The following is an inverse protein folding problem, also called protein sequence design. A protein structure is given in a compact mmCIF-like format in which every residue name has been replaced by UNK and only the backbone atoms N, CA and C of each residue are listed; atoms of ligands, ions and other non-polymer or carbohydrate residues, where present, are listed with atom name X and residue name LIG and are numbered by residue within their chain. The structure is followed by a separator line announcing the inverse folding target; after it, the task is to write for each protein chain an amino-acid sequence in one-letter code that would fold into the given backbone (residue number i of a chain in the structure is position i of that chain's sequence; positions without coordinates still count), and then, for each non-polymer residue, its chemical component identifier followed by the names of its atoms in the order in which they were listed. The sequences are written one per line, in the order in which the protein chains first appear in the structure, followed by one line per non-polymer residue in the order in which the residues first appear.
data_IF_756700649985
#
_entry.id   IF_756700649985
#
_cell.length_a   1.000
_cell.length_b   1.000
_cell.length_c   1.000
_cell.angle_alpha   90.00
_cell.angle_beta   90.00
_cell.angle_gamma   90.00
#
_symmetry.space_group_name_H-M   'P 1'
#
loop_
_entity.id
_entity.type
_entity.pdbx_description
1 polymer ?
#
# COMPACT_ATOMS: atom_id res chain seq x y z
N UNK A 1 -17.98 3.47 51.18
CA UNK A 1 -18.10 4.86 50.35
C UNK A 1 -16.79 5.64 49.76
N UNK A 2 -15.68 5.52 49.17
CA UNK A 2 -15.03 6.69 48.26
C UNK A 2 -15.92 6.60 46.75
N UNK A 3 -16.12 7.32 46.58
CA UNK A 3 -16.54 7.99 44.76
C UNK A 3 -15.08 8.56 44.42
N UNK A 4 -14.37 7.19 43.54
CA UNK A 4 -13.19 7.57 43.06
C UNK A 4 -14.02 8.79 41.69
N UNK A 5 -13.35 9.72 41.78
CA UNK A 5 -13.40 10.71 40.71
C UNK A 5 -12.45 10.43 39.98
N UNK A 6 -12.89 9.34 38.69
CA UNK A 6 -12.11 9.14 37.81
C UNK A 6 -12.88 10.30 37.04
N UNK A 7 -11.53 11.31 37.12
CA UNK A 7 -11.69 12.51 35.83
C UNK A 7 -11.29 11.30 34.16
N UNK A 8 -11.99 11.23 33.87
CA UNK A 8 -12.32 10.52 32.59
C UNK A 8 -11.49 11.15 31.81
N UNK A 9 -10.44 10.12 31.45
CA UNK A 9 -8.98 10.59 30.33
C UNK A 9 -9.85 10.70 29.06
N UNK A 10 -9.46 11.92 28.13
CA UNK A 10 -9.81 12.21 26.83
C UNK A 10 -9.48 10.80 26.37
N UNK A 11 -10.04 10.42 25.45
CA UNK A 11 -9.47 9.37 24.48
C UNK A 11 -9.16 9.76 22.68
N UNK A 12 -8.05 9.71 22.19
CA UNK A 12 -7.83 9.76 20.86
C UNK A 12 -7.52 7.96 20.61
N UNK A 13 -8.80 7.83 19.84
CA UNK A 13 -8.52 6.61 19.53
C UNK A 13 -8.32 6.40 17.64
N UNK A 14 -7.37 6.06 17.15
CA UNK A 14 -6.35 5.77 15.83
C UNK A 14 -6.91 4.69 15.24
N UNK A 15 -7.56 4.54 13.97
CA UNK A 15 -7.68 3.08 13.13
C UNK A 15 -7.00 2.81 12.43
N UNK A 16 -6.29 1.76 12.37
CA UNK A 16 -5.21 1.50 11.51
C UNK A 16 -3.87 1.88 11.20
N UNK A 17 -2.76 0.96 11.12
CA UNK A 17 -1.03 1.58 11.77
C UNK A 17 -0.47 1.67 9.96
N UNK A 18 -1.47 2.12 8.97
CA UNK A 18 -0.81 2.25 7.88
C UNK A 18 0.26 3.81 7.79
N UNK A 19 0.46 4.39 6.91
CA UNK A 19 1.23 5.35 6.54
C UNK A 19 0.97 6.64 7.20
N UNK A 20 -0.84 6.86 7.16
CA UNK A 20 -1.31 8.05 7.99
C UNK A 20 -1.29 7.74 9.41
N UNK A 21 -1.99 7.10 9.86
CA UNK A 21 -2.29 6.72 10.97
C UNK A 21 -0.94 6.54 11.88
N UNK A 22 0.11 5.61 11.57
CA UNK A 22 1.47 5.22 11.85
C UNK A 22 2.20 7.12 12.44
N UNK A 23 1.90 7.70 11.43
CA UNK A 23 2.22 8.85 11.45
C UNK A 23 1.71 10.06 12.12
N UNK A 24 0.42 9.79 12.38
CA UNK A 24 -0.11 10.19 12.99
C UNK A 24 0.20 10.00 14.65
N UNK A 25 0.00 8.73 14.89
CA UNK A 25 0.28 8.21 16.47
C UNK A 25 1.51 8.55 17.00
N UNK A 26 2.23 8.07 16.02
CA UNK A 26 3.86 8.73 16.37
C UNK A 26 4.08 10.10 16.74
N UNK A 27 3.32 11.77 16.41
CA UNK A 27 3.57 12.61 16.65
C UNK A 27 2.51 13.16 17.39
N UNK A 28 1.37 12.64 17.73
CA UNK A 28 0.26 12.98 18.63
C UNK A 28 0.70 13.35 20.06
N UNK A 29 1.57 12.09 20.64
CA UNK A 29 1.79 12.11 21.96
C UNK A 29 3.05 13.32 22.24
N UNK A 30 3.91 13.74 21.62
CA UNK A 30 4.74 14.81 21.51
C UNK A 30 4.29 16.14 21.29
N UNK A 31 3.06 16.56 20.79
CA UNK A 31 2.42 17.48 20.63
C UNK A 31 1.30 17.55 22.19
N UNK A 32 0.86 16.58 22.37
CA UNK A 32 -0.37 16.51 23.81
C UNK A 32 0.77 16.71 24.88
N UNK A 33 2.01 16.34 25.03
CA UNK A 33 2.99 16.41 26.28
C UNK A 33 3.20 18.12 26.37
N UNK A 34 2.83 18.82 25.44
CA UNK A 34 3.09 20.58 25.54
C UNK A 34 2.45 20.86 26.92
N UNK A 35 1.49 20.67 26.95
CA UNK A 35 0.24 20.98 27.65
C UNK A 35 0.63 20.35 28.97
N UNK A 36 1.42 20.30 30.40
CA UNK A 36 1.26 19.10 31.32
C UNK A 36 -0.24 18.78 32.26
N UNK A 37 -1.20 19.39 31.71
CA UNK A 37 -2.69 19.12 32.38
C UNK A 37 -3.16 18.40 31.29
N UNK A 38 -3.29 18.06 30.46
CA UNK A 38 -3.56 16.94 29.08
C UNK A 38 -3.15 15.90 29.06
N UNK A 39 -4.21 15.35 29.70
CA UNK A 39 -4.23 13.95 30.24
C UNK A 39 -4.82 12.90 29.52
N UNK A 40 -4.83 13.33 28.11
CA UNK A 40 -5.09 12.90 26.59
C UNK A 40 -4.61 11.36 26.30
N UNK A 41 -5.47 9.95 26.57
CA UNK A 41 -5.20 8.88 26.24
C UNK A 41 -4.90 8.76 24.32
N UNK A 42 -3.65 8.33 23.72
CA UNK A 42 -3.63 7.77 22.42
C UNK A 42 -3.64 6.48 22.45
N UNK A 43 -4.90 6.19 21.57
CA UNK A 43 -4.98 4.38 21.54
C UNK A 43 -5.45 4.00 19.86
N UNK A 44 -3.87 3.08 19.47
CA UNK A 44 -3.97 2.79 18.07
C UNK A 44 -4.38 1.73 17.88
N UNK A 45 -5.28 1.24 16.88
CA UNK A 45 -6.30 -0.43 16.77
C UNK A 45 -5.32 -0.58 15.35
N UNK A 46 -4.60 -1.64 14.97
CA UNK A 46 -4.18 -2.96 13.93
C UNK A 46 -4.69 -3.90 14.02
N UNK A 47 -4.59 -4.47 12.37
CA UNK A 47 -4.86 -5.50 12.59
C UNK A 47 -3.46 -6.57 12.59
N UNK A 48 -2.54 -5.68 12.97
CA UNK A 48 -0.68 -6.33 12.79
C UNK A 48 0.06 -5.48 14.26
N UNK A 49 0.65 -6.07 14.30
CA UNK A 49 1.70 -5.19 15.33
C UNK A 49 2.70 -4.64 14.70
N UNK A 50 2.57 -4.20 13.27
CA UNK A 50 3.48 -3.46 12.32
C UNK A 50 3.23 -2.78 11.60
N UNK A 51 3.86 -1.76 11.40
CA UNK A 51 3.72 -0.64 10.11
C UNK A 51 4.06 -1.49 9.04
N UNK A 52 3.38 -1.71 7.79
CA UNK A 52 3.94 -2.26 6.86
C UNK A 52 4.80 -1.04 5.64
N UNK A 53 5.92 -1.31 5.05
CA UNK A 53 6.41 0.08 4.71
C UNK A 53 6.17 -0.93 2.93
N UNK A 54 5.01 -0.66 2.60
CA UNK A 54 4.54 -0.91 1.05
C UNK A 54 5.48 -0.67 -0.51
N UNK A 55 6.24 0.52 -0.06
CA UNK A 55 7.03 0.92 -1.51
C UNK A 55 7.98 -0.19 -1.36
N UNK A 56 8.55 -1.05 -0.73
CA UNK A 56 9.57 -1.92 -1.13
C UNK A 56 9.16 -3.58 -1.31
N UNK A 57 7.68 -3.66 -1.56
CA UNK A 57 6.90 -5.35 -1.29
C UNK A 57 7.66 -6.25 -2.68
N UNK A 58 7.97 -5.35 -4.22
CA UNK A 58 8.11 -5.65 -5.32
C UNK A 58 9.67 -6.43 -4.72
N UNK A 59 10.62 -5.52 -3.69
CA UNK A 59 11.84 -6.16 -3.96
C UNK A 59 11.57 -7.20 -2.81
N UNK A 60 10.98 -7.50 -1.92
CA UNK A 60 10.79 -8.83 -0.74
C UNK A 60 10.38 -9.71 -1.81
N UNK A 61 9.31 -9.47 -3.48
CA UNK A 61 9.08 -11.01 -3.93
C UNK A 61 9.89 -10.80 -5.18
N UNK A 62 10.49 -9.94 -5.30
CA UNK A 62 12.21 -10.56 -5.95
C UNK A 62 13.13 -10.88 -5.72
N UNK A 63 13.02 -10.90 -3.43
CA UNK A 63 14.04 -12.22 -2.95
C UNK A 63 15.29 -11.21 -3.03
N UNK A 64 15.32 -9.54 -3.20
CA UNK A 64 15.95 -8.98 -2.90
C UNK A 64 16.39 -8.21 -1.82
N UNK A 65 15.00 -8.05 -0.97
CA UNK A 65 14.84 -7.49 0.62
C UNK A 65 14.47 -8.39 1.76
N UNK A 66 14.67 -8.69 2.87
CA UNK A 66 14.09 -9.35 3.78
C UNK A 66 13.08 -8.55 4.10
N UNK A 67 12.13 -9.71 4.39
CA UNK A 67 10.57 -9.03 4.71
C UNK A 67 10.18 -8.26 6.27
N UNK A 68 11.52 -8.77 7.02
CA UNK A 68 11.59 -7.90 8.08
C UNK A 68 11.69 -6.45 7.87
N UNK A 69 12.64 -5.89 7.09
CA UNK A 69 12.99 -4.58 6.77
C UNK A 69 11.81 -3.58 6.09
N UNK A 70 10.81 -4.34 5.84
CA UNK A 70 9.75 -3.56 5.07
C UNK A 70 8.83 -3.58 6.73
N UNK A 71 8.80 -4.31 7.51
CA UNK A 71 7.55 -4.63 9.08
C UNK A 71 8.67 -3.77 9.86
N UNK A 72 7.34 -2.16 10.04
CA UNK A 72 8.53 -1.66 11.13
C UNK A 72 7.49 -2.05 12.58
N UNK A 73 8.29 -2.36 13.61
CA UNK A 73 7.41 -2.62 14.85
C UNK A 73 6.71 -1.48 15.74
N UNK A 74 5.44 -2.10 15.72
CA UNK A 74 4.39 -0.88 16.15
C UNK A 74 5.69 -0.94 17.71
N UNK A 75 5.42 -1.57 18.50
CA UNK A 75 6.11 -1.57 19.99
C UNK A 75 7.63 -1.35 19.63
N UNK A 76 8.11 -0.43 20.92
CA UNK A 76 9.35 0.16 20.40
C UNK A 76 9.21 1.82 19.71
N UNK A 77 8.16 1.87 18.39
CA UNK A 77 8.33 2.82 17.91
C UNK A 77 7.35 3.68 17.71
N UNK A 78 6.46 3.56 18.73
CA UNK A 78 5.40 4.57 19.11
C UNK A 78 5.03 4.90 20.52
N UNK A 79 5.96 5.56 21.01
CA UNK A 79 6.40 5.37 22.95
C UNK A 79 5.05 6.12 23.15
N UNK A 80 3.83 6.49 23.82
CA UNK A 80 2.93 6.56 24.80
C UNK A 80 1.96 6.91 24.18
N UNK A 81 1.58 5.88 23.11
CA UNK A 81 0.43 5.01 22.42
C UNK A 81 0.64 3.75 22.87
N UNK A 82 -1.13 3.57 23.50
CA UNK A 82 -1.58 2.04 23.72
C UNK A 82 -2.02 1.10 22.56
N UNK A 83 -1.27 0.61 22.25
CA UNK A 83 -1.05 -0.28 20.98
C UNK A 83 -2.37 -1.95 21.21
N UNK A 84 -3.61 -1.55 20.26
CA UNK A 84 -4.67 -2.86 20.39
C UNK A 84 -4.43 -3.66 19.27
N UNK A 85 -4.34 -4.80 19.26
CA UNK A 85 -4.22 -5.81 18.03
C UNK A 85 -5.40 -5.99 17.91
N UNK A 86 -6.43 -5.86 16.58
CA UNK A 86 -7.64 -6.16 16.02
C UNK A 86 -7.93 -5.77 14.98
N UNK A 87 -9.52 -6.14 14.18
CA UNK A 87 -9.37 -5.27 13.53
C UNK A 87 -11.25 -4.66 13.22
N UNK A 88 -10.82 -3.72 13.55
CA UNK A 88 -11.89 -2.85 13.58
C UNK A 88 -13.39 -3.17 12.70
N UNK A 89 -14.73 -3.54 12.90
CA UNK A 89 -15.66 -3.82 12.25
C UNK A 89 -16.68 -2.84 11.92
N UNK A 90 -16.83 -2.18 13.39
CA UNK A 90 -17.86 -0.91 13.13
C UNK A 90 -17.71 0.01 13.74
N UNK A 91 -18.41 1.49 13.25
CA UNK A 91 -18.68 2.29 13.98
C UNK A 91 -19.53 3.30 14.72
N UNK A 92 -19.75 3.42 15.82
CA UNK A 92 -21.15 4.14 16.00
C UNK A 92 -21.11 5.36 16.77
N UNK A 93 -21.12 6.31 15.82
CA UNK A 93 -21.05 7.68 16.25
C UNK A 93 -21.64 8.03 17.17
N UNK A 94 -23.20 8.28 17.49
CA UNK A 94 -24.30 8.43 18.38
C UNK A 94 -23.32 7.91 19.77
N UNK A 95 -23.03 6.97 20.01
CA UNK A 95 -22.36 6.05 21.29
C UNK A 95 -21.12 6.78 21.31
N UNK A 96 -20.48 7.30 20.08
CA UNK A 96 -18.99 6.78 19.92
C UNK A 96 -17.76 5.93 20.70
N UNK A 97 -18.34 4.85 19.81
CA UNK A 97 -17.70 3.25 20.52
C UNK A 97 -17.25 3.06 18.86
N UNK A 98 -16.34 2.04 19.03
CA UNK A 98 -15.98 1.02 17.44
C UNK A 98 -16.36 -0.51 18.21
N UNK A 99 -16.73 -1.17 17.32
CA UNK A 99 -16.30 -2.51 17.51
C UNK A 99 -15.37 -3.39 17.26
N UNK A 100 -14.29 -3.99 17.43
CA UNK A 100 -13.18 -4.56 16.78
C UNK A 100 -13.16 -6.13 17.37
N UNK A 101 -12.84 -6.79 16.63
CA UNK A 101 -12.28 -8.48 16.94
C UNK A 101 -11.30 -8.89 17.01
N UNK A 102 -10.67 -9.31 18.06
CA UNK A 102 -9.16 -8.94 18.43
C UNK A 102 -8.50 -10.80 17.74
N UNK A 103 -7.25 -11.07 18.09
CA UNK A 103 -6.53 -12.17 17.36
C UNK A 103 -7.24 -13.33 18.00
N UNK A 104 -8.37 -13.49 19.12
CA UNK A 104 -8.35 -14.26 19.66
C UNK A 104 -10.38 -14.46 19.28
N UNK A 105 -10.68 -13.81 18.45
CA UNK A 105 -12.14 -13.56 17.95
C UNK A 105 -13.16 -13.09 18.82
N UNK A 106 -12.45 -12.70 19.91
CA UNK A 106 -12.92 -12.02 21.37
C UNK A 106 -13.86 -10.25 20.73
N UNK A 107 -15.04 -10.17 20.59
CA UNK A 107 -15.66 -9.22 20.46
C UNK A 107 -15.18 -8.32 21.40
N UNK A 108 -14.62 -6.72 21.08
CA UNK A 108 -14.76 -6.03 22.48
C UNK A 108 -14.89 -4.63 21.72
N UNK A 109 -15.52 -2.91 22.36
CA UNK A 109 -16.01 -2.23 22.39
C UNK A 109 -14.80 -1.35 23.00
N UNK A 110 -14.69 -0.15 22.32
CA UNK A 110 -13.67 1.43 22.56
C UNK A 110 -14.75 2.10 22.57
N UNK A 111 -14.19 2.92 23.38
CA UNK A 111 -15.24 4.51 23.70
C UNK A 111 -13.96 5.44 23.13
N UNK A 112 -14.33 6.28 22.56
CA UNK A 112 -13.41 7.69 21.76
C UNK A 112 -13.96 9.22 21.76
N UNK A 113 -12.88 9.66 22.16
CA UNK A 113 -13.66 11.53 22.77
C UNK A 113 -13.13 11.90 21.06
N UNK A 114 -12.21 11.92 20.41
CA UNK A 114 -11.80 11.95 18.94
C UNK A 114 -11.68 10.76 18.52
N UNK A 115 -11.57 10.39 17.01
CA UNK A 115 -11.80 9.26 16.19
C UNK A 115 -10.62 9.61 14.62
N UNK A 116 -9.91 8.66 14.66
CA UNK A 116 -9.19 9.33 13.68
C UNK A 116 -9.11 7.59 12.60
N UNK A 117 -9.84 7.13 11.18
CA UNK A 117 -9.95 6.46 10.52
C UNK A 117 -8.86 6.45 9.52
N UNK A 118 -8.06 5.94 9.49
CA UNK A 118 -6.94 5.52 8.91
C UNK A 118 -6.65 3.97 8.18
N UNK A 119 -7.96 3.31 7.73
CA UNK A 119 -7.91 1.90 7.78
C UNK A 119 -7.14 1.56 6.16
N UNK A 120 -6.72 2.58 5.67
CA UNK A 120 -6.31 2.73 4.05
C UNK A 120 -7.26 1.98 3.22
N UNK A 121 -6.40 0.78 2.29
CA UNK A 121 -7.16 0.50 1.49
C UNK A 121 -6.71 -1.15 0.86
N UNK A 122 -7.43 -1.91 0.63
CA UNK A 122 -7.29 -3.09 -0.11
C UNK A 122 -7.19 -3.10 -1.80
N UNK A 123 -7.10 -4.21 -2.19
CA UNK A 123 -7.00 -4.92 -3.53
C UNK A 123 -8.06 -4.28 -4.30
N UNK A 124 -8.46 -3.71 -5.56
CA UNK A 124 -9.76 -3.71 -6.11
C UNK A 124 -9.84 -4.69 -6.92
N UNK A 125 -10.54 -5.68 -6.38
CA UNK A 125 -11.23 -6.58 -7.44
C UNK A 125 -12.21 -6.40 -8.31
N UNK A 126 -12.33 -6.79 -9.29
CA UNK A 126 -13.31 -7.04 -10.19
C UNK A 126 -14.65 -8.48 -10.52
N UNK A 127 -15.24 -8.20 -10.72
CA UNK A 127 -16.14 -9.41 -11.14
C UNK A 127 -16.22 -10.17 -12.51
N UNK A 128 -14.84 -11.08 -12.16
CA UNK A 128 -14.06 -12.18 -12.80
C UNK A 128 -13.95 -13.19 -12.38
N UNK A 129 -14.58 -14.41 -12.51
CA UNK A 129 -14.97 -15.80 -11.87
C UNK A 129 -13.83 -16.37 -11.15
N UNK A 130 -13.61 -16.18 -10.28
CA UNK A 130 -12.66 -17.34 -9.66
C UNK A 130 -11.67 -16.25 -9.67
N UNK A 131 -11.16 -14.72 -9.87
CA UNK A 131 -10.33 -14.32 -9.95
C UNK A 131 -9.20 -14.38 -8.36
N UNK A 132 -10.36 -14.43 -7.07
CA UNK A 132 -9.67 -14.65 -5.79
C UNK A 132 -8.95 -15.18 -5.56
N UNK A 133 -9.38 -16.41 -6.40
CA UNK A 133 -8.71 -17.95 -5.94
C UNK A 133 -7.20 -18.37 -6.77
N UNK A 134 -7.58 -17.54 -7.70
CA UNK A 134 -6.35 -17.51 -8.47
C UNK A 134 -5.21 -16.63 -9.16
N UNK A 135 -5.82 -15.43 -8.36
CA UNK A 135 -4.52 -14.50 -8.56
C UNK A 135 -4.11 -13.89 -7.07
N UNK A 136 -3.26 -13.46 -7.51
CA UNK A 136 -2.43 -12.90 -5.95
C UNK A 136 -2.38 -11.27 -6.10
N UNK A 137 -2.63 -10.50 -4.90
CA UNK A 137 -2.18 -9.29 -5.08
C UNK A 137 -0.37 -8.81 -4.36
N UNK A 138 -0.66 -7.69 -4.40
CA UNK A 138 0.72 -6.76 -3.93
C UNK A 138 0.49 -6.00 -2.74
N UNK A 139 0.04 -6.28 -1.05
CA UNK A 139 -0.85 -5.36 -0.95
C UNK A 139 -0.05 -5.77 1.20
N UNK A 140 0.48 -7.06 0.79
CA UNK A 140 1.02 -8.08 2.41
C UNK A 140 2.24 -8.25 2.39
N UNK A 141 2.53 -8.44 3.25
CA UNK A 141 4.21 -9.08 3.13
C UNK A 141 4.14 -10.90 3.10
N UNK A 142 3.26 -11.04 3.36
CA UNK A 142 2.59 -12.64 2.70
C UNK A 142 2.10 -13.22 1.66
N UNK A 143 1.57 -12.16 0.81
CA UNK A 143 1.29 -12.32 -0.81
C UNK A 143 3.10 -11.77 -1.66
N UNK A 144 3.52 -10.75 -0.90
CA UNK A 144 4.86 -10.83 -1.46
C UNK A 144 6.00 -12.31 -2.04
N UNK A 145 5.77 -12.58 -0.44
CA UNK A 145 6.51 -14.07 -0.16
C UNK A 145 5.90 -14.61 -1.25
N UNK A 146 4.34 -15.30 -1.48
CA UNK A 146 4.19 -16.10 -1.92
C UNK A 146 4.03 -16.01 -3.55
N UNK A 147 4.54 -14.92 -3.46
CA UNK A 147 4.62 -14.64 -5.18
C UNK A 147 6.51 -15.03 -5.46
N UNK A 148 7.30 -14.91 -5.26
CA UNK A 148 8.28 -15.12 -4.36
C UNK A 148 8.55 -16.72 -4.54
N UNK A 149 7.84 -17.54 -3.72
CA UNK A 149 7.55 -18.73 -4.10
C UNK A 149 6.83 -19.35 -4.50
N UNK A 150 6.12 -18.95 -4.92
CA UNK A 150 5.39 -19.42 -6.39
C UNK A 150 6.26 -19.27 -7.91
N UNK A 151 6.81 -18.47 -7.65
CA UNK A 151 7.62 -18.22 -9.09
C UNK A 151 8.87 -19.10 -8.92
N UNK A 152 9.73 -19.60 -7.69
CA UNK A 152 10.56 -20.41 -7.56
C UNK A 152 10.44 -21.91 -8.24
N UNK A 153 9.00 -22.09 -7.08
CA UNK A 153 8.31 -23.38 -7.39
C UNK A 153 7.50 -23.56 -8.58
N UNK A 154 7.01 -23.17 -9.94
CA UNK A 154 7.03 -23.20 -10.86
C UNK A 154 8.31 -23.27 -11.30
N UNK A 155 9.48 -22.80 -11.31
CA UNK A 155 10.32 -22.85 -12.38
C UNK A 155 11.14 -24.18 -12.24
N UNK A 156 10.95 -24.77 -11.04
CA UNK A 156 11.09 -25.92 -10.70
C UNK A 156 11.17 -27.52 -11.14
N UNK A 157 9.24 -26.73 -11.01
CA UNK A 157 8.71 -28.11 -11.41
C UNK A 157 8.67 -28.31 -12.69
N UNK A 158 8.48 -26.73 -13.90
CA UNK A 158 9.01 -26.73 -15.00
C UNK A 158 9.92 -27.74 -15.60
N UNK A 159 11.32 -28.22 -14.80
CA UNK A 159 12.64 -28.56 -15.29
C UNK A 159 12.43 -29.85 -15.42
N UNK A 160 11.59 -30.77 -14.71
CA UNK A 160 10.42 -32.37 -14.95
C UNK A 160 9.82 -32.46 -15.46
N UNK A 161 9.21 -31.34 -16.05
CA UNK A 161 7.70 -31.36 -16.85
C UNK A 161 7.75 -32.24 -18.08
N UNK A 162 7.32 -32.89 -18.57
CA UNK A 162 7.66 -33.53 -19.60
C UNK A 162 6.56 -32.81 -21.00
N UNK A 163 5.50 -32.55 -20.45
CA UNK A 163 3.93 -32.05 -21.02
C UNK A 163 4.61 -30.53 -21.64
N UNK A 164 4.28 -29.88 -22.54
CA UNK A 164 4.71 -29.01 -23.14
C UNK A 164 3.82 -27.82 -22.70
N UNK A 165 2.71 -27.71 -22.72
CA UNK A 165 1.82 -26.90 -22.39
C UNK A 165 1.98 -26.52 -20.72
N UNK A 166 2.14 -27.95 -19.74
CA UNK A 166 1.91 -27.64 -18.94
C UNK A 166 3.69 -26.91 -18.11
N UNK A 167 4.71 -27.22 -18.69
CA UNK A 167 6.02 -26.60 -18.87
C UNK A 167 5.83 -25.31 -19.28
N UNK A 168 5.08 -24.73 -20.16
CA UNK A 168 4.77 -23.21 -20.08
C UNK A 168 3.59 -22.61 -19.85
N UNK A 169 2.83 -23.34 -19.21
CA UNK A 169 2.47 -23.18 -18.15
C UNK A 169 2.89 -22.45 -16.50
N UNK A 170 3.89 -23.16 -16.64
CA UNK A 170 4.50 -23.08 -15.17
C UNK A 170 5.54 -22.12 -15.45
N UNK A 171 6.44 -21.73 -16.78
CA UNK A 171 7.59 -20.65 -17.00
C UNK A 171 6.48 -19.47 -17.46
N UNK A 172 5.42 -19.38 -17.62
CA UNK A 172 4.47 -17.89 -17.92
C UNK A 172 3.87 -17.32 -16.81
N UNK A 173 4.27 -15.80 -16.61
CA UNK A 173 3.64 -15.25 -15.46
C UNK A 173 3.19 -13.89 -15.87
N UNK A 174 1.80 -14.01 -15.60
CA UNK A 174 1.02 -13.00 -15.76
C UNK A 174 0.57 -11.19 -14.80
N UNK A 175 1.43 -10.60 -15.21
CA UNK A 175 0.79 -9.63 -14.30
C UNK A 175 -0.14 -8.48 -14.66
N UNK A 176 -1.15 -8.57 -14.02
CA UNK A 176 -2.32 -7.35 -14.66
C UNK A 176 -2.65 -5.52 -13.72
N UNK A 177 -1.73 -5.03 -14.51
CA UNK A 177 -1.73 -3.53 -13.56
C UNK A 177 -0.66 -3.19 -13.77
N UNK A 178 -0.47 -2.21 -15.38
CA UNK A 178 1.03 -1.28 -15.59
C UNK A 178 1.42 0.22 -14.57
N UNK A 179 0.71 -0.26 -13.37
CA UNK A 179 0.78 0.90 -12.18
C UNK A 179 2.36 0.80 -11.68
N UNK A 180 2.93 1.91 -10.58
CA UNK A 180 4.08 1.66 -10.14
C UNK A 180 3.91 0.15 -9.60
N UNK A 181 3.41 -0.63 -8.51
CA UNK A 181 3.40 -1.78 -8.08
C UNK A 181 3.80 -2.76 -9.32
N UNK A 182 2.67 -2.95 -10.20
CA UNK A 182 2.69 -4.02 -11.35
C UNK A 182 4.53 -3.75 -12.19
N UNK A 183 4.31 -2.68 -12.34
CA UNK A 183 5.46 -2.20 -13.11
C UNK A 183 7.16 -2.69 -12.37
N UNK A 184 7.21 -2.33 -11.06
CA UNK A 184 8.37 -2.58 -10.26
C UNK A 184 8.44 -4.11 -10.24
N UNK A 185 6.89 -4.67 -9.53
CA UNK A 185 7.22 -6.12 -9.47
C UNK A 185 7.53 -7.11 -10.72
N UNK A 186 6.54 -6.65 -11.55
CA UNK A 186 7.46 -7.64 -13.12
C UNK A 186 8.42 -7.41 -13.34
N UNK A 187 9.38 -6.58 -12.95
CA UNK A 187 10.78 -6.21 -13.41
C UNK A 187 11.60 -7.03 -12.31
N UNK A 188 11.20 -7.00 -10.56
CA UNK A 188 11.50 -7.74 -10.14
C UNK A 188 11.33 -9.01 -10.17
N UNK A 189 10.28 -9.77 -10.58
CA UNK A 189 10.27 -10.80 -10.52
C UNK A 189 10.99 -11.50 -11.99
N UNK A 190 10.98 -10.75 -12.57
CA UNK A 190 11.81 -10.96 -13.98
C UNK A 190 13.79 -11.24 -13.94
N UNK A 191 14.18 -10.77 -12.90
CA UNK A 191 15.68 -10.92 -12.17
C UNK A 191 15.85 -11.81 -11.60
N UNK A 192 14.40 -12.25 -10.85
CA UNK A 192 14.88 -13.50 -9.75
C UNK A 192 14.88 -14.74 -10.82
N UNK A 193 13.71 -14.58 -11.87
CA UNK A 193 13.69 -15.75 -12.92
C UNK A 193 15.40 -15.86 -13.86
N UNK A 194 15.95 -15.12 -14.15
CA UNK A 194 17.18 -14.81 -14.70
C UNK A 194 17.94 -14.91 -13.81
N UNK A 195 18.20 -14.96 -12.75
CA UNK A 195 19.01 -15.75 -11.80
C UNK A 195 18.89 -17.18 -11.32
N UNK A 196 17.24 -17.77 -11.38
CA UNK A 196 17.16 -18.81 -11.59
C UNK A 196 17.62 -19.80 -12.26
N UNK A 197 16.81 -19.15 -13.55
CA UNK A 197 17.26 -20.02 -14.94
C UNK A 197 19.35 -19.83 -14.96
N UNK A 198 19.89 -19.07 -14.82
CA UNK A 198 21.40 -19.43 -14.71
C UNK A 198 21.66 -20.36 -13.88
N UNK A 199 21.06 -20.42 -12.15
CA UNK A 199 21.56 -21.54 -11.43
C UNK A 199 21.60 -23.06 -11.92
N UNK A 200 20.36 -23.06 -12.24
CA UNK A 200 19.69 -23.89 -12.88
C UNK A 200 20.07 -24.76 -14.45
N UNK A 201 20.83 -23.78 -14.62
CA UNK A 201 21.28 -23.85 -16.51
C UNK A 201 19.92 -24.21 -17.36
N UNK A 202 19.82 -23.47 -17.40
CA UNK A 202 18.48 -23.26 -18.36
C UNK A 202 18.38 -21.73 -19.04
N UNK A 203 17.82 -21.48 -20.43
CA UNK A 203 17.80 -20.62 -21.45
C UNK A 203 16.57 -19.61 -20.35
N UNK A 204 16.95 -18.34 -19.78
CA UNK A 204 16.29 -17.52 -19.03
C UNK A 204 15.18 -17.23 -20.42
N UNK A 205 15.22 -17.13 -21.48
CA UNK A 205 14.18 -16.64 -22.68
C UNK A 205 13.07 -17.37 -22.55
N UNK A 206 13.27 -18.59 -22.35
CA UNK A 206 12.25 -19.74 -21.89
C UNK A 206 11.01 -19.35 -20.64
N UNK A 207 11.60 -18.27 -20.21
CA UNK A 207 10.83 -17.72 -19.09
C UNK A 207 9.63 -16.44 -19.82
N UNK A 208 8.46 -16.46 -19.89
CA UNK A 208 7.77 -15.34 -19.73
C UNK A 208 6.87 -14.81 -19.90
N UNK A 209 6.90 -13.41 -19.58
CA UNK A 209 6.76 -12.62 -18.88
C UNK A 209 5.99 -11.45 -19.76
N UNK A 210 4.69 -11.49 -19.07
CA UNK A 210 3.54 -10.29 -19.68
C UNK A 210 3.11 -8.84 -18.46
N UNK A 211 2.85 -8.15 -18.94
CA UNK A 211 2.06 -6.93 -18.04
C UNK A 211 1.23 -6.40 -18.97
N UNK A 212 0.01 -6.48 -18.26
CA UNK A 212 -1.14 -5.77 -18.90
C UNK A 212 -1.87 -4.92 -18.45
N UNK A 213 -1.98 -3.96 -18.98
CA UNK A 213 -3.05 -3.07 -18.55
C UNK A 213 -3.98 -2.38 -19.52
N UNK A 214 -5.29 -1.55 -19.01
CA UNK A 214 -6.68 -1.14 -19.76
C UNK A 214 -6.04 -0.27 -20.20
N UNK A 215 -5.41 0.76 -19.93
CA UNK A 215 -4.46 1.96 -20.11
C UNK A 215 -3.92 2.27 -21.47
N UNK A 216 -3.58 2.80 -22.09
CA UNK A 216 -2.41 3.01 -23.18
C UNK A 216 -1.17 2.99 -23.18
N UNK A 217 -1.35 3.41 -21.60
CA UNK A 217 0.43 3.39 -21.27
C UNK A 217 0.80 3.46 -20.54
N UNK A 218 2.23 2.95 -19.70
CA UNK A 218 2.36 2.34 -18.97
C UNK A 218 2.89 3.75 -17.78
N UNK A 219 2.16 3.71 -16.46
CA UNK A 219 2.27 4.58 -15.45
C UNK A 219 2.26 6.16 -16.06
N UNK A 220 1.19 6.69 -16.41
CA UNK A 220 0.51 7.52 -16.81
C UNK A 220 1.03 8.75 -15.95
N UNK A 221 1.45 8.69 -14.66
CA UNK A 221 1.28 9.87 -13.77
C UNK A 221 2.94 10.62 -13.71
N UNK A 222 3.94 9.45 -14.08
CA UNK A 222 5.50 9.67 -15.27
C UNK A 222 5.59 10.59 -15.94
N UNK A 223 4.64 10.73 -16.51
CA UNK A 223 4.69 12.06 -17.84
C UNK A 223 4.74 11.12 -18.88
N UNK A 224 5.11 11.32 -20.54
CA UNK A 224 4.84 10.42 -21.41
C UNK A 224 6.52 10.24 -21.68
N UNK A 225 7.54 11.20 -21.81
CA UNK A 225 9.23 10.73 -22.03
C UNK A 225 9.67 9.49 -20.72
N UNK A 226 9.26 9.73 -19.28
CA UNK A 226 9.81 8.48 -18.57
C UNK A 226 8.98 7.67 -18.81
N UNK A 227 7.87 7.16 -18.86
CA UNK A 227 6.69 6.14 -19.38
C UNK A 227 7.21 5.52 -20.57
N UNK A 228 7.35 5.72 -21.64
CA UNK A 228 8.22 5.58 -22.37
C UNK A 228 9.87 4.94 -22.31
N UNK A 229 10.79 5.84 -21.59
CA UNK A 229 11.72 4.98 -20.99
C UNK A 229 11.39 3.82 -20.15
N UNK A 230 10.50 3.85 -19.51
CA UNK A 230 9.84 1.86 -18.73
C UNK A 230 9.48 1.29 -19.97
N UNK A 231 9.10 1.95 -20.16
CA UNK A 231 8.46 0.42 -21.72
C UNK A 231 9.77 -0.26 -22.56
N UNK A 232 10.41 0.84 -22.82
CA UNK A 232 11.96 0.13 -23.45
C UNK A 232 12.78 -0.70 -22.53
N UNK A 233 12.86 -0.22 -21.36
CA UNK A 233 13.81 -1.35 -20.45
C UNK A 233 12.59 -2.22 -20.13
N UNK A 234 11.62 -2.37 -20.20
CA UNK A 234 10.74 -3.86 -19.79
C UNK A 234 10.98 -4.57 -21.08
N UNK A 235 10.55 -4.46 -22.40
CA UNK A 235 10.97 -4.42 -23.61
C UNK A 235 12.17 -5.40 -23.98
N UNK A 236 13.02 -4.38 -23.35
CA UNK A 236 14.59 -4.80 -22.90
C UNK A 236 15.34 -6.17 -22.76
N UNK A 237 14.16 -6.36 -21.54
CA UNK A 237 14.54 -7.55 -20.58
C UNK A 237 13.52 -8.84 -21.01
N UNK A 238 12.84 -8.26 -22.04
CA UNK A 238 11.89 -10.01 -22.60
C UNK A 238 11.05 -9.67 -21.64
N UNK A 239 10.16 -8.42 -21.67
CA UNK A 239 8.72 -8.61 -20.80
C UNK A 239 7.74 -7.84 -21.90
N UNK A 240 6.58 -9.02 -21.97
CA UNK A 240 5.84 -8.71 -23.14
C UNK A 240 4.90 -7.33 -22.54
N UNK A 241 4.87 -6.52 -22.70
CA UNK A 241 3.70 -5.17 -22.10
C UNK A 241 2.84 -5.09 -23.74
N UNK A 242 1.84 -5.53 -23.20
CA UNK A 242 0.36 -5.48 -23.66
C UNK A 242 -0.70 -3.93 -22.72
N UNK A 243 -0.65 -2.89 -23.58
CA UNK A 243 -1.92 -2.01 -23.27
C UNK A 243 -2.89 -2.19 -24.05
N UNK A 244 -3.87 -1.43 -23.55
CA UNK A 244 -5.54 -1.69 -23.96
C UNK A 244 -5.98 -2.94 -23.82
N UNK A 245 -5.47 -3.55 -22.54
CA UNK A 245 -5.23 -5.41 -22.80
C UNK A 245 -5.57 -5.55 -21.18
N UNK A 246 -7.15 -6.43 -20.88
CA UNK A 246 -7.13 -6.90 -19.42
C UNK A 246 -7.73 -8.35 -19.57
N UNK A 247 -7.63 -9.11 -18.64
CA UNK A 247 -8.67 -10.77 -18.23
C UNK A 247 -10.12 -10.60 -18.69
N UNK A 248 -10.46 -11.21 -19.12
CA UNK A 248 -11.90 -11.69 -18.92
C UNK A 248 -12.31 -12.64 -18.14
N UNK A 249 -11.11 -13.47 -18.23
CA UNK A 249 -11.21 -14.90 -17.55
C UNK A 249 -9.71 -15.00 -16.83
N UNK A 250 -10.17 -16.40 -15.90
CA UNK A 250 -9.18 -16.84 -15.31
C UNK A 250 -9.17 -18.09 -14.47
N UNK A 251 -8.75 -19.44 -15.24
CA UNK A 251 -8.80 -20.57 -14.35
C UNK A 251 -7.46 -20.75 -13.65
N UNK A 252 -6.93 -21.72 -13.20
CA UNK A 252 -6.08 -22.53 -12.13
C UNK A 252 -4.55 -22.55 -13.10
N UNK A 253 -5.01 -22.82 -14.74
CA UNK A 253 -3.82 -23.24 -15.77
C UNK A 253 -3.77 -22.36 -16.86
N UNK A 254 -4.89 -21.48 -17.06
CA UNK A 254 -5.00 -20.15 -18.21
C UNK A 254 -5.40 -19.17 -17.45
N UNK A 255 -5.30 -18.34 -18.65
CA UNK A 255 -6.19 -17.23 -18.61
C UNK A 255 -6.36 -16.46 -20.07
N UNK A 256 -7.53 -15.86 -19.84
CA UNK A 256 -7.99 -15.02 -21.64
C UNK A 256 -8.17 -14.01 -21.47
N UNK A 257 -7.53 -13.23 -22.31
CA UNK A 257 -7.37 -11.95 -22.53
C UNK A 257 -8.77 -11.20 -23.13
N UNK A 258 -8.74 -9.90 -23.11
CA UNK A 258 -9.87 -9.28 -23.76
C UNK A 258 -10.04 -9.37 -25.32
N UNK A 259 -8.84 -9.39 -25.53
CA UNK A 259 -8.86 -9.79 -27.17
C UNK A 259 -9.09 -11.03 -27.54
N UNK A 260 -9.46 -12.18 -26.94
CA UNK A 260 -9.77 -13.44 -27.20
C UNK A 260 -8.54 -14.52 -26.71
N UNK A 261 -7.10 -14.11 -26.97
CA UNK A 261 -5.90 -14.71 -27.03
C UNK A 261 -6.14 -15.74 -25.41
N UNK A 262 -6.03 -17.09 -25.37
CA UNK A 262 -5.83 -17.68 -23.88
C UNK A 262 -4.28 -17.72 -24.12
N UNK A 263 -3.44 -18.21 -22.95
CA UNK A 263 -2.27 -17.93 -22.64
C UNK A 263 -2.23 -18.79 -21.55
N UNK A 264 -1.34 -19.70 -21.43
CA UNK A 264 -1.59 -20.90 -20.35
C UNK A 264 -0.63 -20.34 -19.64
N UNK A 265 -0.94 -20.26 -17.81
CA UNK A 265 -0.66 -19.68 -16.87
C UNK A 265 -0.59 -20.35 -15.36
N UNK A 266 0.15 -20.25 -14.66
CA UNK A 266 0.20 -20.82 -13.22
C UNK A 266 0.20 -19.70 -11.86
N UNK A 267 0.82 -18.66 -12.43
CA UNK A 267 1.01 -17.53 -11.53
C UNK A 267 1.14 -16.15 -12.48
N UNK A 268 -0.68 -15.41 -11.60
CA UNK A 268 -1.63 -14.48 -11.72
C UNK A 268 -1.34 -13.36 -10.73
N UNK A 269 -0.86 -12.77 -10.97
CA UNK A 269 -0.85 -11.27 -10.13
C UNK A 269 -1.77 -10.18 -10.87
N UNK A 270 -2.63 -9.67 -9.63
CA UNK A 270 -3.64 -8.60 -9.77
C UNK A 270 -3.46 -7.63 -9.13
N UNK A 271 -3.34 -6.10 -9.95
CA UNK A 271 -2.12 -5.14 -9.24
C UNK A 271 -3.01 -4.12 -10.14
N UNK A 272 -4.39 -4.03 -10.26
CA UNK A 272 -4.98 -2.85 -11.64
C UNK A 272 -5.52 -1.80 -10.38
N UNK A 273 -5.03 -1.79 -9.80
CA UNK A 273 -5.49 -0.28 -8.27
C UNK A 273 -5.71 -0.78 -6.70
N UNK A 274 -6.64 -0.20 -6.58
CA UNK A 274 -6.88 -0.33 -4.62
C UNK A 274 -8.40 0.32 -4.86
N UNK A 275 -9.01 0.02 -3.77
CA UNK A 275 -10.36 0.97 -2.96
C UNK A 275 -9.87 0.77 -1.71
N UNK A 276 -10.99 1.73 -1.68
CA UNK A 276 -10.74 2.23 0.18
C UNK A 276 -11.19 0.71 1.07
N UNK A 277 -10.76 1.37 2.42
CA UNK A 277 -11.34 -0.33 3.55
C UNK A 277 -12.94 -0.32 3.35
N UNK A 278 -12.74 -2.12 3.42
CA UNK A 278 -14.54 -2.08 3.76
C UNK A 278 -15.30 -1.34 4.54
N UNK A 279 -14.16 -1.77 5.55
CA UNK A 279 -15.24 -0.43 7.05
C UNK A 279 -15.46 0.70 6.23
N UNK A 280 -15.11 1.00 5.49
CA UNK A 280 -15.52 2.55 4.98
C UNK A 280 -16.92 2.79 4.46
N UNK A 281 -17.01 1.91 3.83
CA UNK A 281 -18.62 1.57 3.03
C UNK A 281 -19.55 1.48 3.98
N UNK A 282 -19.15 1.06 5.19
CA UNK A 282 -20.12 0.42 6.37
C UNK A 282 -20.77 1.72 7.18
N UNK A 283 -19.82 3.00 6.80
CA UNK A 283 -20.22 4.22 7.80
C UNK A 283 -21.55 4.92 7.02
N UNK A 284 -22.44 5.35 7.56
CA UNK A 284 -23.38 6.28 7.46
C UNK A 284 -22.86 7.25 7.32
N UNK A 285 -22.20 7.72 6.25
CA UNK A 285 -20.68 8.93 5.86
C UNK A 285 -21.20 9.50 4.54
N UNK A 286 -20.98 10.85 4.34
CA UNK A 286 -20.86 10.54 2.22
C UNK A 286 -19.60 10.39 1.63
N UNK A 287 -19.47 9.34 0.63
CA UNK A 287 -18.33 9.04 0.04
C UNK A 287 -18.49 9.65 -1.36
N UNK A 288 -17.27 9.83 -1.82
CA UNK A 288 -16.59 9.99 -2.99
C UNK A 288 -15.69 9.10 -3.67
N UNK A 289 -15.58 8.18 -4.64
CA UNK A 289 -14.54 7.00 -4.89
C UNK A 289 -14.75 6.24 -4.25
N UNK A 290 -15.91 5.79 -3.09
CA UNK A 290 -15.65 4.85 -2.64
C UNK A 290 -14.70 5.35 -1.43
N UNK A 291 -14.24 6.64 -1.31
CA UNK A 291 -13.28 7.38 0.29
C UNK A 291 -14.76 8.19 0.47
N UNK A 292 -13.77 8.12 1.96
CA UNK A 292 -14.75 9.09 3.04
C UNK A 292 -14.31 10.83 2.49
N UNK A 293 -15.35 11.49 2.53
CA UNK A 293 -15.52 12.84 2.00
C UNK A 293 -14.50 13.57 3.35
N UNK A 294 -13.59 13.95 3.30
CA UNK A 294 -12.86 15.11 4.19
C UNK A 294 -13.16 16.47 4.34
N UNK A 295 -13.00 17.41 4.96
CA UNK A 295 -12.46 18.98 5.20
C UNK A 295 -10.97 18.86 4.38
N UNK A 296 -10.80 20.10 3.98
CA UNK A 296 -9.28 20.11 3.99
C UNK A 296 -8.45 20.17 5.15
N UNK A 297 -8.87 20.04 6.09
CA UNK A 297 -8.32 20.31 7.63
C UNK A 297 -8.09 18.75 8.20
N UNK A 298 -8.61 17.59 7.01
CA UNK A 298 -8.68 16.41 7.63
C UNK A 298 -10.27 15.94 8.19
N UNK A 299 -10.90 16.82 8.86
CA UNK A 299 -11.86 16.82 9.50
C UNK A 299 -13.67 15.95 8.89
N UNK A 300 -13.93 15.44 9.03
CA UNK A 300 -15.32 14.41 8.78
C UNK A 300 -16.66 15.20 8.94
N UNK A 301 -17.00 15.95 7.87
CA UNK A 301 -18.35 16.30 7.68
C UNK A 301 -19.35 15.57 7.75
N UNK A 302 -20.04 16.17 9.33
CA UNK A 302 -21.18 16.03 10.01
C UNK A 302 -21.07 14.67 11.22
N UNK A 303 -19.95 14.42 10.82
CA UNK A 303 -18.94 13.67 12.31
C UNK A 303 -18.28 14.70 13.10
N UNK A 304 -18.66 15.37 14.13
CA UNK A 304 -17.88 16.43 14.71
C UNK A 304 -16.71 15.12 15.75
N UNK A 305 -15.82 15.65 15.78
CA UNK A 305 -14.19 14.93 16.74
C UNK A 305 -13.79 14.02 15.52
N UNK A 306 -14.51 13.30 14.42
CA UNK A 306 -13.80 12.35 13.37
C UNK A 306 -12.99 13.19 12.35
N UNK A 307 -12.02 12.23 12.54
CA UNK A 307 -11.18 13.12 11.12
C UNK A 307 -10.42 11.47 10.22
N UNK A 308 -9.96 11.70 9.00
CA UNK A 308 -9.59 10.97 8.13
C UNK A 308 -8.41 11.07 6.72
N UNK A 309 -7.89 10.01 6.62
CA UNK A 309 -6.84 10.40 5.83
C UNK A 309 -6.25 9.10 5.69
N UNK A 310 -5.20 9.33 4.25
CA UNK A 310 -4.40 8.26 3.59
C UNK A 310 -5.43 7.39 2.51
N UNK A 311 -5.14 6.24 2.04
CA UNK A 311 -6.28 5.66 1.12
C UNK A 311 -7.70 5.74 1.17
N UNK A 312 -8.13 5.58 2.45
CA UNK A 312 -9.14 5.70 3.00
C UNK A 312 -10.37 7.13 3.01
N UNK A 313 -9.43 8.29 2.91
CA UNK A 313 -9.85 9.98 2.72
C UNK A 313 -9.72 10.27 1.45
N UNK A 314 -11.04 10.88 0.96
CA UNK A 314 -11.34 11.79 -0.15
C UNK A 314 -10.33 13.04 0.03
N UNK A 315 -9.46 13.23 0.37
CA UNK A 315 -8.75 14.69 0.69
C UNK A 315 -8.50 15.58 -0.49
N UNK A 316 -9.13 16.81 -0.22
CA UNK A 316 -8.90 18.18 -1.24
C UNK A 316 -8.13 18.30 -1.75
N UNK A 317 -7.54 18.26 -3.13
CA UNK A 317 -6.30 18.81 -3.66
C UNK A 317 -6.50 20.31 -3.95
N UNK A 318 -5.85 21.05 -3.29
CA UNK A 318 -5.89 22.40 -2.85
C UNK A 318 -5.20 23.36 -4.21
N UNK A 319 -3.99 22.66 -4.53
CA UNK A 319 -3.49 23.29 -6.06
C UNK A 319 -4.51 22.86 -7.02
N UNK A 320 -5.60 22.05 -6.85
CA UNK A 320 -5.97 21.52 -8.57
C UNK A 320 -7.54 21.31 -7.70
N UNK A 321 -8.48 22.44 -7.34
CA UNK A 321 -9.69 22.30 -7.39
C UNK A 321 -10.81 21.86 -8.00
N UNK A 322 -11.18 20.69 -7.07
CA UNK A 322 -12.25 20.09 -7.89
C UNK A 322 -11.65 18.58 -7.85
N UNK A 323 -10.67 18.35 -7.73
CA UNK A 323 -9.64 17.37 -7.54
C UNK A 323 -9.68 16.55 -6.27
N UNK A 324 -9.34 15.28 -5.73
CA UNK A 324 -8.65 14.85 -4.37
C UNK A 324 -7.88 14.09 -4.88
N UNK A 325 -6.82 14.37 -3.88
CA UNK A 325 -5.03 13.61 -3.56
C UNK A 325 -5.44 12.39 -4.06
N UNK A 326 -4.62 11.46 -4.99
CA UNK A 326 -4.46 10.05 -5.08
C UNK A 326 -4.04 9.51 -3.95
N UNK A 327 -4.29 8.00 -3.58
CA UNK A 327 -4.12 7.21 -2.93
C UNK A 327 -2.42 6.44 -2.55
N UNK A 328 -1.75 7.23 -2.46
CA UNK A 328 -0.27 7.73 -2.49
C UNK A 328 0.32 7.41 -0.78
N UNK A 329 1.64 6.37 -0.33
CA UNK A 329 2.17 7.05 0.56
C UNK A 329 2.32 7.80 0.81
N UNK A 330 3.20 8.74 0.10
CA UNK A 330 3.67 10.03 -0.06
C UNK A 330 2.59 11.24 0.43
N UNK A 331 1.32 11.34 -0.10
CA UNK A 331 0.16 11.74 0.41
C UNK A 331 -0.05 11.10 1.72
N UNK A 332 -0.38 10.31 2.41
CA UNK A 332 -0.70 9.12 3.24
C UNK A 332 0.16 9.50 4.83
N UNK A 333 1.12 10.29 4.48
CA UNK A 333 2.58 9.95 5.65
C UNK A 333 2.75 11.64 5.95
N UNK A 334 2.33 12.81 4.84
CA UNK A 334 2.03 13.62 5.20
C UNK A 334 0.78 14.17 5.38
N UNK A 335 0.02 13.49 5.44
CA UNK A 335 -1.64 13.85 5.90
C UNK A 335 -1.77 13.05 7.44
N UNK A 336 -0.90 11.88 7.85
CA UNK A 336 -1.00 11.52 8.91
C UNK A 336 -0.23 12.79 9.97
N UNK A 337 1.33 13.43 9.43
CA UNK A 337 1.29 14.91 9.89
C UNK A 337 0.87 15.65 10.31
N UNK A 338 -0.18 15.77 9.32
CA UNK A 338 -1.61 17.02 9.85
C UNK A 338 -2.52 16.64 10.64
N UNK A 339 -2.44 15.05 10.33
CA UNK A 339 -4.01 14.95 11.53
C UNK A 339 -3.21 15.46 12.60
N UNK A 340 -2.36 14.51 13.38
CA UNK A 340 -1.92 14.73 14.46
C UNK A 340 -1.62 16.29 15.03
N UNK A 341 -1.88 17.47 14.02
CA UNK A 341 -1.58 18.68 14.38
C UNK A 341 -3.39 18.80 14.53
N UNK A 342 -4.13 18.53 13.79
CA UNK A 342 -5.23 19.07 14.08
C UNK A 342 -6.35 17.97 14.89
N UNK A 343 -5.89 17.19 15.39
CA UNK A 343 -6.68 16.31 16.22
C UNK A 343 -5.94 16.76 17.39
N UNK A 344 -4.66 17.33 17.53
CA UNK A 344 -4.33 18.47 18.82
C UNK A 344 -4.72 19.80 18.98
N UNK A 345 -5.22 20.22 17.92
CA UNK A 345 -5.95 21.46 18.34
C UNK A 345 -6.90 21.31 18.40
N UNK A 346 -7.86 20.38 17.89
CA UNK A 346 -9.23 19.82 18.52
C UNK A 346 -9.54 19.78 19.98
N UNK A 347 -8.34 18.88 20.78
CA UNK A 347 -7.96 19.26 22.36
C UNK A 347 -7.71 20.35 22.52
N UNK A 348 -7.97 21.71 22.21
CA UNK A 348 -7.25 22.89 22.53
C UNK A 348 -6.01 23.31 21.83
N UNK A 349 -4.79 22.22 21.54
CA UNK A 349 -3.27 22.77 21.33
C UNK A 349 -3.20 22.80 20.55
N UNK A 350 -2.59 24.25 19.81
CA UNK A 350 -2.72 25.15 18.46
C UNK A 350 -3.92 25.64 17.25
N UNK A 351 -3.61 25.38 16.37
CA UNK A 351 -4.64 26.07 15.28
C UNK A 351 -4.57 24.77 14.20
N UNK A 352 -5.72 24.21 13.44
CA UNK A 352 -5.74 23.76 12.45
C UNK A 352 -5.58 24.31 11.07
N UNK A 353 -4.75 23.27 10.43
CA UNK A 353 -4.52 23.86 9.16
C UNK A 353 -4.87 22.78 7.83
N UNK A 354 -5.03 23.23 6.78
CA UNK A 354 -5.49 22.62 5.61
C UNK A 354 -4.84 21.73 4.84
N UNK A 355 -4.67 20.78 4.64
CA UNK A 355 -3.66 20.33 3.75
C UNK A 355 -3.62 20.55 2.05
N UNK A 356 -2.16 20.83 2.54
CA UNK A 356 -1.11 21.33 1.03
C UNK A 356 -0.20 20.75 0.71
N UNK A 357 -0.37 19.70 -0.58
CA UNK A 357 0.68 18.92 -0.90
C UNK A 357 1.58 19.86 -1.64
N UNK A 358 2.75 19.60 -1.70
CA UNK A 358 4.23 20.12 -2.43
C UNK A 358 4.46 18.29 -3.25
N UNK A 359 4.11 18.19 -4.29
CA UNK A 359 5.75 17.15 -5.51
C UNK A 359 6.62 17.55 -5.24
N UNK A 360 7.00 15.78 -4.78
CA UNK A 360 8.63 15.62 -4.62
C UNK A 360 9.07 15.07 -5.49
N UNK A 361 7.90 14.55 -6.63
CA UNK A 361 8.67 13.68 -7.61
C UNK A 361 8.17 12.16 -6.82
N UNK A 362 8.77 11.17 -8.02
CA UNK A 362 8.26 9.98 -7.84
C UNK A 362 9.63 9.48 -7.96
N UNK A 363 9.88 7.70 -7.94
CA UNK A 363 11.27 7.26 -8.14
C UNK A 363 10.46 5.78 -8.27
N UNK A 364 11.22 4.72 -9.28
CA UNK A 364 10.48 3.65 -9.78
C UNK A 364 11.64 2.62 -10.22
N UNK A 365 11.46 1.43 -9.09
CA UNK A 365 12.78 1.05 -9.27
C UNK A 365 12.71 -0.43 -10.45
N UNK A 366 13.05 -0.27 -11.34
CA UNK A 366 12.96 -1.49 -12.46
C UNK A 366 14.45 -2.88 -12.15
N UNK A 367 14.18 -3.07 -11.30
CA UNK A 367 15.46 -3.97 -11.18
C UNK A 367 16.73 -3.59 -10.70
N UNK A 368 17.86 -4.46 -10.94
CA UNK A 368 19.04 -4.66 -10.45
C UNK A 368 20.08 -3.06 -10.66
N UNK A 369 19.58 -2.77 -11.70
CA UNK A 369 20.58 -2.04 -12.43
C UNK A 369 19.85 -0.50 -12.87
N UNK A 370 18.82 -0.43 -12.58
CA UNK A 370 17.72 0.42 -13.74
C UNK A 370 16.81 1.09 -12.64
N UNK A 371 16.59 2.43 -12.98
CA UNK A 371 15.63 2.78 -11.82
C UNK A 371 15.30 4.36 -13.15
N UNK A 372 13.87 4.67 -12.92
CA UNK A 372 13.75 6.09 -13.27
C UNK A 372 13.11 7.01 -12.18
N UNK A 373 13.34 7.62 -11.99
CA UNK A 373 12.99 8.81 -10.80
C UNK A 373 13.04 10.71 -11.61
N UNK A 374 11.73 11.10 -10.92
CA UNK A 374 11.52 12.86 -11.37
C UNK A 374 11.85 13.27 -10.14
N UNK A 375 12.69 13.22 -8.79
CA UNK A 375 13.05 14.59 -8.11
C UNK A 375 12.82 15.70 -8.04
N UNK A 376 11.70 16.12 -7.58
CA UNK A 376 11.67 18.10 -8.14
C UNK A 376 11.19 18.49 -9.39
N UNK A 377 10.92 17.81 -10.14
CA UNK A 377 10.65 17.34 -11.60
C UNK A 377 11.55 17.27 -12.69
N UNK A 378 13.24 17.01 -12.27
CA UNK A 378 13.92 16.85 -12.92
C UNK A 378 14.27 15.07 -13.39
N UNK A 379 14.33 15.07 -14.54
CA UNK A 379 14.23 13.65 -14.98
C UNK A 379 15.56 12.89 -14.78
N UNK A 380 15.61 11.63 -14.33
CA UNK A 380 16.61 11.16 -14.04
C UNK A 380 16.62 9.65 -14.52
N UNK A 381 17.29 8.84 -15.32
CA UNK A 381 17.49 7.55 -15.23
C UNK A 381 18.62 6.38 -15.48
N UNK A 382 18.16 5.25 -15.39
CA UNK A 382 19.53 4.45 -15.33
C UNK A 382 20.32 4.18 -13.68
N UNK A 383 21.67 5.03 -13.32
CA UNK A 383 22.49 4.51 -12.12
C UNK A 383 22.03 5.66 -11.49
N UNK A 384 21.92 7.40 -12.17
CA UNK A 384 21.38 8.06 -11.09
C UNK A 384 19.96 7.88 -10.25
N UNK A 385 19.48 7.58 -11.21
CA UNK A 385 17.88 7.38 -10.75
C UNK A 385 18.15 6.17 -9.72
N UNK A 386 19.20 5.47 -9.72
CA UNK A 386 19.04 4.20 -8.84
C UNK A 386 19.17 5.00 -7.74
N UNK A 387 20.13 5.29 -7.68
CA UNK A 387 20.79 5.85 -6.27
C UNK A 387 20.04 7.08 -5.67
N UNK A 388 19.84 7.52 -6.45
CA UNK A 388 17.94 8.54 -6.02
C UNK A 388 17.36 7.50 -5.00
N UNK A 389 16.81 6.69 -5.70
CA UNK A 389 15.49 5.64 -5.45
C UNK A 389 16.06 5.23 -4.03
N UNK A 390 17.33 4.72 -4.32
CA UNK A 390 17.81 3.78 -2.57
C UNK A 390 17.86 4.84 -1.80
N UNK A 391 18.50 5.99 -1.52
CA UNK A 391 18.72 7.01 -0.96
C UNK A 391 17.05 7.37 -0.21
N UNK A 392 16.28 7.67 -1.40
CA UNK A 392 14.69 7.99 -1.02
C UNK A 392 14.01 6.83 -0.28
N UNK A 393 14.17 5.52 -0.19
CA UNK A 393 13.60 4.51 0.37
C UNK A 393 14.03 5.01 2.19
N UNK A 394 15.85 4.85 1.81
CA UNK A 394 16.52 4.89 3.35
C UNK A 394 16.00 5.75 4.04
N UNK A 395 15.52 6.77 3.55
CA UNK A 395 15.17 8.19 4.34
C UNK A 395 13.74 7.71 4.55
N UNK A 396 12.90 7.38 4.08
CA UNK A 396 11.54 7.40 4.24
C UNK A 396 11.43 6.25 5.29
N UNK A 397 12.12 5.16 5.50
CA UNK A 397 11.99 3.99 5.93
C UNK A 397 11.80 4.73 7.71
N UNK A 398 10.73 4.68 8.72
CA UNK A 398 10.52 4.44 9.83
C UNK A 398 11.78 4.84 10.90
N UNK A 399 12.09 4.20 10.70
CA UNK A 399 13.04 3.46 12.09
C UNK A 399 14.36 3.28 11.58
N UNK A 400 15.18 3.60 12.04
CA UNK A 400 16.69 4.06 11.66
C UNK A 400 17.41 2.40 11.86
N UNK A 401 17.20 1.33 12.48
CA UNK A 401 17.64 0.31 12.55
C UNK A 401 17.48 -0.87 11.66
N UNK A 402 16.06 -0.57 10.35
CA UNK A 402 15.51 -0.78 9.37
C UNK A 402 16.19 0.04 8.53
N UNK A 403 17.07 0.71 8.46
CA UNK A 403 17.56 1.54 7.40
C UNK A 403 18.89 1.15 7.24
N UNK A 404 19.74 0.44 7.82
CA UNK A 404 21.10 0.13 7.55
C UNK A 404 21.46 -1.43 7.99
N UNK A 405 20.51 -2.18 8.06
CA UNK A 405 20.17 -4.03 7.81
C UNK A 405 19.88 -4.14 6.44
#
# INVERSE_FOLDING_TARGET
MTTENSSTRERVLIVGAGFAGFECARRLPHLLAKDPRNQTEVILVSTHDYMLYTPLLPDVAGGILDPRYVSVPLAGSLPGVELITGRVTSVNFDSRTITLIDCDADVAQLHWDRLVLTPGSVTRTVDIPVLKENACGLKTVGEALYLRDQLLTQLELSTHETDPVQREAQRTVVVVGASYAGTELVAQLRALADEVARQRRFDPTQVRFLLLDRADRVMPELGEKLGRQVLEVLRRRGIEVRLGTTLDALTGEHVVLSNGTTIPTRTVVWVTGVTASPLISTLDLPLTEGRLIVQPDLSVPGAPDVFAAGDAAAVPDLKNPGNITPPTAQHAVRQGHLLARNVASSLGMGRPAPYRHRNMGLVVDLGPRFAVANPLGINLSGLPAKIVTRLYHLYALPRTANRFA
#
